data_IF_367198735646
#
_entry.id   IF_367198735646
#
_cell.length_a   1.000
_cell.length_b   1.000
_cell.length_c   1.000
_cell.angle_alpha   90.00
_cell.angle_beta   90.00
_cell.angle_gamma   90.00
#
_symmetry.space_group_name_H-M   'P 1'
#
loop_
_entity.id
_entity.type
_entity.pdbx_description
1 polymer ?
#
# COMPACT_ATOMS: atom_id res chain seq x y z
N UNK A 1 10.84 6.16 0.82
CA UNK A 1 11.68 4.83 0.71
C UNK A 1 12.52 4.89 2.27
N UNK A 2 12.71 3.54 3.41
CA UNK A 2 13.46 3.54 4.30
C UNK A 2 14.90 3.18 3.70
N UNK A 3 16.15 3.96 4.30
CA UNK A 3 17.09 4.09 4.54
C UNK A 3 17.68 5.04 3.26
N UNK A 4 16.87 5.54 2.30
CA UNK A 4 16.97 6.28 1.01
C UNK A 4 17.38 7.91 1.83
N UNK A 5 16.30 8.13 2.47
CA UNK A 5 16.81 9.81 2.86
C UNK A 5 16.48 9.91 4.49
N UNK A 6 16.95 10.31 5.10
CA UNK A 6 16.24 11.24 6.57
C UNK A 6 15.68 12.74 6.36
N UNK A 7 14.47 12.77 7.30
CA UNK A 7 13.24 13.78 7.28
C UNK A 7 13.75 14.74 8.67
N UNK A 8 13.18 16.04 8.73
CA UNK A 8 13.29 17.13 9.22
C UNK A 8 12.00 17.75 9.76
N UNK A 9 11.80 18.03 10.43
CA UNK A 9 10.22 19.40 10.66
C UNK A 9 11.19 20.31 11.05
N UNK A 10 10.45 21.69 10.89
CA UNK A 10 10.37 22.87 10.63
C UNK A 10 10.79 23.30 12.14
N UNK A 11 9.72 23.16 13.48
CA UNK A 11 10.01 22.81 14.79
C UNK A 11 10.66 22.25 15.39
N UNK A 12 11.38 21.01 14.92
CA UNK A 12 12.48 20.31 15.83
C UNK A 12 13.52 20.43 14.42
N UNK A 13 14.95 20.55 15.60
CA UNK A 13 15.89 20.31 15.08
C UNK A 13 16.64 19.09 14.57
N UNK A 14 15.71 17.92 15.05
CA UNK A 14 16.10 15.98 15.45
C UNK A 14 16.24 16.47 13.79
N UNK A 15 16.89 15.23 13.23
CA UNK A 15 16.83 14.48 12.13
C UNK A 15 16.72 13.16 12.36
N UNK A 16 16.03 12.56 11.37
CA UNK A 16 15.77 11.11 11.44
C UNK A 16 15.41 10.66 10.49
N UNK A 17 16.15 9.12 10.37
CA UNK A 17 16.29 8.16 9.34
C UNK A 17 14.81 8.03 9.39
N UNK A 18 14.08 7.25 8.33
CA UNK A 18 13.21 6.89 7.85
C UNK A 18 13.10 5.03 7.93
N UNK A 19 12.78 4.50 8.98
CA UNK A 19 13.06 2.82 8.94
C UNK A 19 11.72 2.20 8.33
N UNK A 20 11.83 0.90 8.18
CA UNK A 20 10.69 -0.29 7.96
C UNK A 20 9.40 0.57 8.56
N UNK A 21 8.00 0.23 7.30
CA UNK A 21 6.83 1.22 7.66
C UNK A 21 7.11 2.17 7.62
N UNK A 22 7.93 2.96 7.58
CA UNK A 22 7.68 4.57 8.23
C UNK A 22 7.97 4.82 8.83
N UNK A 23 8.60 4.18 9.98
CA UNK A 23 8.95 4.78 11.29
C UNK A 23 10.18 5.29 11.19
N UNK A 24 10.39 6.49 12.52
CA UNK A 24 11.11 7.24 12.51
C UNK A 24 12.04 6.78 13.35
N UNK A 25 13.37 6.94 13.40
CA UNK A 25 14.55 7.22 14.33
C UNK A 25 15.35 8.32 14.32
N UNK A 26 15.47 9.02 15.31
CA UNK A 26 16.09 9.99 15.79
C UNK A 26 17.79 9.55 15.76
N UNK A 27 18.31 10.35 14.42
CA UNK A 27 19.86 10.42 14.31
C UNK A 27 20.55 11.07 15.57
N UNK A 28 21.29 10.46 16.48
CA UNK A 28 21.50 11.39 17.90
C UNK A 28 23.18 12.46 17.74
N UNK A 29 23.59 12.32 16.64
CA UNK A 29 24.42 13.08 16.37
C UNK A 29 25.29 13.02 14.43
N UNK A 30 25.92 14.25 14.58
CA UNK A 30 25.93 13.87 12.91
C UNK A 30 27.30 12.92 12.75
N UNK A 31 27.89 12.56 13.53
CA UNK A 31 29.42 11.52 13.32
C UNK A 31 28.50 9.77 12.88
N UNK A 32 27.24 10.04 13.91
CA UNK A 32 26.52 8.79 13.24
C UNK A 32 25.93 8.86 11.96
N UNK A 33 25.08 10.23 11.83
CA UNK A 33 24.86 10.31 10.10
C UNK A 33 25.90 10.39 8.80
N UNK A 34 27.23 11.18 9.20
CA UNK A 34 28.21 10.75 8.36
C UNK A 34 28.46 8.85 8.21
N UNK A 35 28.53 8.74 9.23
CA UNK A 35 29.07 7.13 9.37
C UNK A 35 27.86 6.01 8.47
N UNK A 36 26.27 6.27 8.82
CA UNK A 36 25.33 5.77 7.69
C UNK A 36 25.25 6.06 6.38
N UNK A 37 25.49 7.80 5.85
CA UNK A 37 25.35 8.06 4.79
C UNK A 37 25.95 8.73 3.82
N UNK A 38 27.15 8.84 4.55
CA UNK A 38 28.67 9.56 4.52
C UNK A 38 28.50 10.87 4.33
N UNK A 39 29.80 11.40 3.43
CA UNK A 39 30.39 12.88 3.95
C UNK A 39 28.94 14.11 3.44
N UNK A 40 28.26 13.18 2.67
CA UNK A 40 27.28 14.26 2.01
C UNK A 40 25.64 13.97 2.53
N UNK A 41 25.54 13.20 3.71
CA UNK A 41 24.79 12.90 4.18
C UNK A 41 23.80 14.35 4.24
N UNK A 42 24.07 15.27 4.78
CA UNK A 42 23.12 16.69 4.68
C UNK A 42 22.36 16.93 3.54
N UNK A 43 22.91 16.60 2.26
CA UNK A 43 21.76 16.81 1.07
C UNK A 43 20.59 15.48 1.13
N UNK A 44 20.93 14.33 1.90
CA UNK A 44 19.45 13.21 1.61
C UNK A 44 18.79 14.03 3.16
N UNK A 45 18.49 15.00 3.70
CA UNK A 45 17.34 15.21 4.52
C UNK A 45 16.55 16.16 3.87
N UNK A 46 15.09 15.57 4.22
CA UNK A 46 13.79 15.87 3.64
C UNK A 46 13.62 16.72 4.45
N UNK A 47 13.06 18.23 3.70
CA UNK A 47 12.15 18.77 5.46
C UNK A 47 10.65 18.07 4.81
N UNK A 48 9.87 18.24 5.79
CA UNK A 48 8.38 17.86 6.12
C UNK A 48 7.88 18.90 6.71
N UNK A 49 6.31 19.06 6.46
CA UNK A 49 5.79 19.94 7.12
C UNK A 49 5.12 19.19 8.52
N UNK A 50 5.14 20.01 9.36
CA UNK A 50 5.01 19.82 10.77
C UNK A 50 3.72 18.81 10.92
N UNK A 51 2.63 19.05 10.03
CA UNK A 51 1.44 18.60 9.86
C UNK A 51 1.00 17.33 9.46
N UNK A 52 2.17 16.92 9.17
CA UNK A 52 2.33 15.39 8.34
C UNK A 52 3.66 14.20 9.52
N UNK A 53 4.16 15.05 10.39
CA UNK A 53 5.28 14.22 11.08
C UNK A 53 4.67 13.48 12.13
N UNK A 54 3.12 13.77 12.31
CA UNK A 54 2.03 12.36 13.14
C UNK A 54 1.70 11.15 12.29
N UNK A 55 2.03 11.45 11.22
CA UNK A 55 1.61 10.21 10.11
C UNK A 55 2.49 8.98 10.21
N UNK A 56 4.21 9.56 10.65
CA UNK A 56 4.74 8.69 11.13
C UNK A 56 5.16 8.33 12.71
N UNK A 57 5.17 6.23 12.84
CA UNK A 57 5.71 6.00 13.99
C UNK A 57 6.92 5.84 14.46
N UNK A 58 7.33 6.28 15.48
CA UNK A 58 8.67 6.91 16.69
C UNK A 58 9.26 5.44 17.09
N UNK A 59 9.91 4.75 16.21
CA UNK A 59 11.47 3.80 16.93
C UNK A 59 12.06 4.42 17.82
N UNK A 60 13.06 3.49 18.25
CA UNK A 60 14.25 3.61 19.15
C UNK A 60 15.01 4.70 18.73
N UNK A 61 15.67 5.43 19.19
CA UNK A 61 16.64 6.20 18.52
C UNK A 61 17.98 5.53 18.05
N UNK A 62 18.74 6.03 17.07
CA UNK A 62 19.80 5.67 16.69
C UNK A 62 21.20 6.11 17.77
N UNK A 63 22.21 5.76 18.29
CA UNK A 63 22.71 6.12 19.23
C UNK A 63 24.27 5.66 18.61
N UNK A 64 24.45 4.87 17.92
CA UNK A 64 25.25 4.18 17.19
C UNK A 64 25.14 4.13 15.65
N UNK A 65 26.30 3.82 14.80
CA UNK A 65 26.09 3.51 13.56
C UNK A 65 25.66 1.99 13.18
N UNK A 66 25.52 1.37 14.24
CA UNK A 66 25.68 0.22 14.05
C UNK A 66 23.57 -0.45 14.61
N UNK A 67 23.12 0.76 14.75
CA UNK A 67 21.96 0.56 15.41
C UNK A 67 20.41 0.77 14.03
N UNK A 68 21.51 0.95 12.81
CA UNK A 68 20.47 0.97 11.31
C UNK A 68 21.71 1.02 10.44
N UNK A 69 21.03 0.06 9.31
CA UNK A 69 21.44 -0.10 7.99
C UNK A 69 21.10 0.89 7.08
N UNK A 70 21.28 1.50 6.47
CA UNK A 70 20.46 2.43 5.48
C UNK A 70 19.62 1.81 4.20
N UNK A 71 21.29 1.26 3.74
CA UNK A 71 21.39 0.34 2.70
C UNK A 71 20.68 -1.19 2.83
N UNK A 72 20.44 -1.66 4.04
CA UNK A 72 19.48 -2.62 3.90
C UNK A 72 18.80 -2.33 3.74
N UNK A 73 17.93 -1.65 4.51
CA UNK A 73 16.69 -1.09 4.90
C UNK A 73 15.94 -0.41 3.56
N UNK A 74 16.49 -0.01 3.02
CA UNK A 74 16.00 0.62 1.66
C UNK A 74 16.51 -0.96 -0.13
N UNK A 75 16.89 -1.55 0.49
CA UNK A 75 16.80 -3.00 -0.22
C UNK A 75 15.92 -3.54 0.30
N UNK A 76 15.56 -4.13 1.07
CA UNK A 76 14.18 -4.80 1.74
C UNK A 76 12.84 -3.72 1.22
N UNK A 77 13.00 -2.53 1.03
CA UNK A 77 11.34 -1.86 0.90
C UNK A 77 11.53 -1.54 -0.41
N UNK A 78 11.53 -2.87 -1.20
CA UNK A 78 11.72 -3.01 -2.93
C UNK A 78 10.81 -2.10 -3.49
N UNK A 79 9.24 -2.27 -2.95
CA UNK A 79 8.65 -1.55 -3.18
C UNK A 79 7.28 -1.28 -2.08
N UNK A 80 6.87 -0.27 -2.35
CA UNK A 80 5.60 -0.09 -1.18
C UNK A 80 4.93 -0.92 -0.67
N UNK A 81 4.31 -1.99 -1.20
CA UNK A 81 3.94 -3.46 -0.87
C UNK A 81 4.75 -3.67 -0.11
N UNK A 82 6.11 -4.10 -0.23
CA UNK A 82 6.90 -4.86 0.55
C UNK A 82 7.48 -4.19 2.15
N UNK A 83 7.72 -2.68 1.87
CA UNK A 83 7.45 -2.08 3.17
C UNK A 83 6.40 -2.17 3.91
N UNK A 84 5.35 -1.79 3.24
CA UNK A 84 4.17 -1.75 4.14
C UNK A 84 3.58 -3.07 4.49
N UNK A 85 3.97 -4.50 4.33
CA UNK A 85 3.69 -5.79 4.41
C UNK A 85 2.32 -5.70 3.49
N UNK A 86 2.12 -4.99 2.86
CA UNK A 86 0.75 -5.04 1.80
C UNK A 86 -0.01 -6.44 1.63
N UNK A 87 -1.06 -7.07 1.81
CA UNK A 87 -1.45 -8.45 1.02
C UNK A 87 -1.72 -8.23 -0.59
N UNK A 88 -1.08 -9.46 -1.54
CA UNK A 88 -1.49 -9.00 -2.63
C UNK A 88 -2.79 -9.03 -3.04
N UNK A 89 -3.56 -8.16 -3.53
CA UNK A 89 -4.63 -8.45 -3.74
C UNK A 89 -5.21 -9.59 -4.85
N UNK A 90 -6.27 -10.30 -4.39
CA UNK A 90 -6.67 -11.35 -5.48
C UNK A 90 -7.43 -10.75 -6.69
N UNK A 91 -7.10 -10.59 -7.73
CA UNK A 91 -7.51 -10.00 -9.25
C UNK A 91 -8.41 -10.91 -9.91
N UNK A 92 -9.33 -10.84 -10.03
CA UNK A 92 -10.71 -11.19 -10.99
C UNK A 92 -10.63 -10.35 -12.16
N UNK A 93 -10.72 -10.34 -13.13
CA UNK A 93 -10.50 -10.00 -14.36
C UNK A 93 -12.14 -9.98 -15.01
N UNK A 94 -12.08 -8.73 -15.38
CA UNK A 94 -13.80 -8.68 -15.94
C UNK A 94 -13.32 -8.33 -17.61
N UNK A 95 -14.29 -9.75 -18.43
CA UNK A 95 -14.00 -9.31 -20.08
C UNK A 95 -15.20 -8.87 -20.75
N UNK A 96 -15.65 -8.39 -21.83
CA UNK A 96 -16.93 -7.92 -22.21
C UNK A 96 -18.03 -8.84 -22.08
N UNK A 97 -17.97 -10.03 -22.04
CA UNK A 97 -19.19 -11.28 -22.08
C UNK A 97 -19.13 -11.96 -20.62
N UNK A 98 -18.13 -11.90 -19.87
CA UNK A 98 -18.02 -12.52 -18.41
C UNK A 98 -16.87 -12.03 -17.66
N UNK A 99 -17.06 -12.63 -16.55
CA UNK A 99 -16.06 -12.89 -15.66
C UNK A 99 -14.99 -13.82 -15.25
N UNK A 100 -13.69 -13.59 -15.53
CA UNK A 100 -13.08 -14.17 -16.10
C UNK A 100 -13.07 -15.53 -14.32
N UNK A 101 -13.44 -15.46 -13.21
CA UNK A 101 -13.88 -16.27 -12.51
C UNK A 101 -15.14 -16.38 -11.73
N UNK A 102 -15.82 -17.38 -12.03
CA UNK A 102 -17.36 -17.09 -12.07
C UNK A 102 -17.73 -17.47 -10.51
N UNK A 103 -16.73 -17.94 -9.97
CA UNK A 103 -16.46 -18.35 -8.12
C UNK A 103 -15.20 -18.36 -7.77
N UNK A 104 -14.82 -17.62 -6.81
CA UNK A 104 -13.63 -17.33 -6.21
C UNK A 104 -13.69 -17.13 -4.48
N UNK A 105 -12.95 -18.12 -4.07
CA UNK A 105 -12.53 -17.72 -2.97
C UNK A 105 -11.37 -17.50 -1.96
N UNK A 106 -11.59 -16.72 -1.18
CA UNK A 106 -10.26 -15.69 -0.66
C UNK A 106 -10.77 -15.35 0.86
N UNK A 107 -9.60 -15.17 1.45
CA UNK A 107 -9.58 -14.90 3.29
C UNK A 107 -10.23 -14.21 3.82
N UNK A 108 -10.64 -13.92 4.76
CA UNK A 108 -11.07 -12.66 5.33
C UNK A 108 -10.09 -11.90 5.28
N UNK A 109 -10.30 -10.33 5.03
CA UNK A 109 -9.58 -9.09 4.84
C UNK A 109 -8.03 -9.14 3.52
N UNK A 110 -8.79 -10.20 2.77
CA UNK A 110 -7.68 -10.22 1.40
C UNK A 110 -8.71 -9.23 0.34
N UNK A 111 -7.44 -8.22 -0.43
CA UNK A 111 -8.13 -7.60 -0.79
C UNK A 111 -8.38 -7.76 -1.87
N UNK A 112 -9.80 -7.65 -2.74
CA UNK A 112 -10.10 -7.89 -4.33
C UNK A 112 -10.05 -6.94 -5.06
N UNK A 113 -9.41 -7.03 -6.16
CA UNK A 113 -9.10 -5.87 -7.00
C UNK A 113 -9.84 -6.69 -8.57
N UNK A 114 -11.15 -5.77 -8.95
CA UNK A 114 -11.33 -5.87 -10.15
C UNK A 114 -10.94 -5.15 -11.47
N UNK A 115 -10.34 -6.18 -12.27
CA UNK A 115 -9.63 -5.42 -13.59
C UNK A 115 -10.35 -5.42 -14.37
N UNK A 116 -10.70 -4.42 -15.45
CA UNK A 116 -11.52 -4.64 -16.68
C UNK A 116 -10.59 -4.65 -17.93
N UNK A 117 -10.31 -5.66 -18.48
CA UNK A 117 -9.54 -6.38 -19.27
C UNK A 117 -10.31 -6.30 -20.87
N UNK A 118 -11.49 -6.16 -20.69
CA UNK A 118 -12.86 -5.70 -21.87
C UNK A 118 -12.47 -4.68 -22.39
N UNK A 119 -12.61 -4.09 -23.63
CA UNK A 119 -12.85 -2.99 -24.73
C UNK A 119 -14.23 -2.46 -24.41
N UNK A 120 -15.52 -2.74 -23.45
CA UNK A 120 -16.70 -2.03 -22.78
C UNK A 120 -16.30 -1.59 -21.01
N UNK A 121 -16.92 -0.30 -20.83
CA UNK A 121 -17.03 -0.18 -19.74
C UNK A 121 -17.54 -1.47 -18.93
N UNK A 122 -17.50 -1.85 -17.65
CA UNK A 122 -18.03 -2.83 -16.71
C UNK A 122 -18.23 -2.22 -15.25
N UNK A 123 -18.87 -3.00 -14.28
CA UNK A 123 -19.45 -2.75 -12.69
C UNK A 123 -18.84 -3.90 -12.09
N UNK A 124 -18.76 -4.30 -10.98
CA UNK A 124 -19.26 -5.27 -10.15
C UNK A 124 -19.93 -4.64 -9.02
N UNK A 125 -21.25 -5.13 -9.25
CA UNK A 125 -22.16 -4.44 -8.14
C UNK A 125 -23.13 -6.03 -7.29
N UNK A 126 -23.28 -5.62 -5.89
CA UNK A 126 -23.81 -6.47 -5.28
C UNK A 126 -25.26 -6.71 -5.91
N UNK A 127 -25.81 -8.00 -5.75
CA UNK A 127 -27.08 -8.27 -6.33
C UNK A 127 -27.78 -8.07 -5.16
N UNK A 128 -27.77 -7.85 -4.00
CA UNK A 128 -28.46 -6.95 -2.91
C UNK A 128 -28.27 -5.67 -2.60
N UNK A 129 -27.34 -5.20 -3.71
CA UNK A 129 -27.43 -3.44 -4.20
C UNK A 129 -26.54 -2.93 -2.91
N UNK A 130 -25.41 -3.46 -1.46
CA UNK A 130 -25.13 -3.44 -0.50
C UNK A 130 -23.86 -2.72 -1.03
N UNK A 131 -22.94 -3.14 -2.01
CA UNK A 131 -21.97 -2.22 -2.35
C UNK A 131 -21.78 -2.13 -4.43
N UNK A 132 -20.81 -1.73 -4.56
CA UNK A 132 -20.35 -1.39 -6.15
C UNK A 132 -19.30 -0.75 -6.06
N UNK A 133 -18.72 -1.15 -7.56
CA UNK A 133 -17.30 -0.48 -7.72
C UNK A 133 -17.73 0.90 -8.77
N UNK A 134 -19.07 1.11 -8.54
CA UNK A 134 -19.19 1.85 -10.07
C UNK A 134 -18.54 1.50 -11.25
N UNK A 135 -18.36 2.29 -12.09
CA UNK A 135 -17.94 2.70 -13.45
C UNK A 135 -16.53 1.83 -13.62
N UNK A 136 -16.10 0.44 -14.05
CA UNK A 136 -14.21 0.42 -14.20
C UNK A 136 -14.72 0.44 -15.96
N UNK A 137 -13.85 2.00 -16.17
CA UNK A 137 -13.35 1.84 -17.94
C UNK A 137 -12.48 0.44 -18.66
N UNK A 138 -12.72 0.57 -19.12
CA UNK A 138 -11.43 -0.31 -20.33
C UNK A 138 -9.70 0.09 -19.84
N UNK A 139 -9.33 -1.35 -18.95
CA UNK A 139 -7.94 -1.18 -18.53
C UNK A 139 -7.86 -0.52 -16.82
N UNK A 140 -9.26 -0.18 -16.83
CA UNK A 140 -9.38 0.47 -15.23
C UNK A 140 -9.41 -0.45 -14.35
N UNK A 141 -9.46 -0.72 -13.14
CA UNK A 141 -9.34 -1.10 -11.75
C UNK A 141 -9.84 -0.43 -10.57
N UNK A 142 -10.68 -1.07 -9.60
CA UNK A 142 -11.45 -0.66 -8.38
C UNK A 142 -10.52 -2.14 -7.82
N UNK A 143 -10.38 -1.98 -6.44
CA UNK A 143 -9.96 -2.78 -5.25
C UNK A 143 -10.84 -2.44 -3.73
N UNK A 144 -11.02 -3.68 -2.89
CA UNK A 144 -12.36 -3.52 -1.96
C UNK A 144 -11.70 -4.78 -1.26
N UNK A 145 -11.90 -4.10 0.28
CA UNK A 145 -12.12 -5.70 1.26
C UNK A 145 -13.26 -5.95 1.58
N UNK A 146 -13.19 -7.54 2.23
CA UNK A 146 -13.97 -8.13 2.77
C UNK A 146 -14.12 -8.44 4.15
N UNK A 147 -14.41 -7.95 5.10
CA UNK A 147 -13.79 -8.48 6.56
C UNK A 147 -14.89 -9.31 6.80
N UNK A 148 -15.78 -9.67 6.76
CA UNK A 148 -16.94 -10.57 7.39
C UNK A 148 -16.83 -11.79 5.97
N UNK A 149 -16.67 -12.91 6.64
CA UNK A 149 -16.90 -14.12 6.00
C UNK A 149 -18.41 -14.15 5.32
N UNK A 150 -18.42 -15.05 4.07
CA UNK A 150 -19.85 -15.09 3.86
C UNK A 150 -19.88 -15.32 2.54
N UNK A 151 -20.94 -15.37 1.75
CA UNK A 151 -20.93 -15.57 0.04
C UNK A 151 -21.29 -13.95 -0.57
N UNK A 152 -20.71 -13.45 -1.55
CA UNK A 152 -20.96 -12.29 -2.38
C UNK A 152 -21.57 -12.35 -3.77
N UNK A 153 -22.50 -12.90 -3.95
CA UNK A 153 -23.08 -12.69 -5.01
C UNK A 153 -23.01 -11.06 -6.04
N UNK A 154 -22.31 -11.49 -7.22
CA UNK A 154 -22.50 -9.41 -7.95
C UNK A 154 -22.74 -9.63 -9.41
N UNK A 155 -23.23 -8.89 -9.92
CA UNK A 155 -23.32 -8.68 -11.24
C UNK A 155 -22.70 -7.53 -11.90
N UNK A 156 -22.86 -7.41 -13.26
CA UNK A 156 -22.03 -6.24 -14.01
C UNK A 156 -23.81 -5.65 -14.55
N UNK A 157 -24.12 -3.83 -14.29
CA UNK A 157 -24.95 -3.06 -14.07
C UNK A 157 -24.97 -3.12 -15.53
N UNK A 158 -24.23 -3.02 -16.10
CA UNK A 158 -24.11 -2.63 -17.61
C UNK A 158 -24.79 -3.77 -18.40
N UNK A 159 -23.66 -5.21 -18.00
CA UNK A 159 -24.57 -6.36 -18.59
C UNK A 159 -25.46 -7.32 -17.66
N UNK A 160 -26.49 -7.50 -17.29
CA UNK A 160 -27.14 -7.79 -16.03
C UNK A 160 -26.97 -9.89 -16.27
N UNK A 161 -26.57 -9.95 -16.92
CA UNK A 161 -26.39 -11.58 -17.18
C UNK A 161 -25.08 -12.59 -17.22
N UNK A 162 -24.16 -11.04 -16.98
CA UNK A 162 -22.69 -11.24 -16.46
C UNK A 162 -22.95 -11.49 -15.05
N UNK A 163 -22.72 -12.59 -14.57
CA UNK A 163 -22.51 -12.64 -12.76
C UNK A 163 -21.47 -13.59 -12.58
N UNK A 164 -21.17 -13.16 -10.84
CA UNK A 164 -20.03 -14.11 -9.98
C UNK A 164 -20.27 -13.82 -8.58
N UNK A 165 -19.80 -14.85 -7.93
CA UNK A 165 -19.53 -15.13 -6.63
C UNK A 165 -18.35 -14.58 -5.97
N UNK A 166 -17.80 -14.35 -5.42
CA UNK A 166 -17.08 -14.02 -3.95
C UNK A 166 -17.45 -14.92 -2.66
N UNK A 167 -16.54 -16.22 -2.21
CA UNK A 167 -16.66 -16.28 -1.28
C UNK A 167 -15.70 -15.65 -0.13
N UNK A 168 -15.61 -15.70 0.93
CA UNK A 168 -14.61 -15.25 2.08
C UNK A 168 -15.27 -15.71 3.22
N UNK A 169 -14.06 -16.58 3.81
CA UNK A 169 -13.50 -17.29 5.12
C UNK A 169 -13.00 -17.04 5.31
#
# INVERSE_FOLDING_TARGET
KPGAKMIKINSDPKVYAVDDGGTLRWVMSEEIAISMYGSAWNTKIDDVPDAFFGNYDMGSDIETSGDFDPVGASADASDINHDKNLKAATVLNISDDYFDNASMTVKVGTPVRWFNNGANKHTATATDLSWGTGTIQPGGNFARYFNAPGTYTYFCSYHPTITATLIVE
#
